data_IF_975115085718
#
_entry.id   IF_975115085718
#
_cell.length_a   1.000
_cell.length_b   1.000
_cell.length_c   1.000
_cell.angle_alpha   90.00
_cell.angle_beta   90.00
_cell.angle_gamma   90.00
#
_symmetry.space_group_name_H-M   'P 1'
#
loop_
_entity.id
_entity.type
_entity.pdbx_description
1 polymer ?
#
# COMPACT_ATOMS: atom_id res chain seq x y z
N UNK A 1 -17.30 -1.18 10.71
CA UNK A 1 -16.69 -2.32 11.17
C UNK A 1 -15.87 -1.77 11.73
N UNK A 2 -15.53 -1.43 12.98
CA UNK A 2 -14.35 -1.18 13.96
C UNK A 2 -13.68 -2.43 13.81
N UNK A 3 -12.12 -2.64 13.06
CA UNK A 3 -11.16 -3.49 12.82
C UNK A 3 -10.67 -3.02 14.49
N UNK A 4 -10.75 -3.76 15.37
CA UNK A 4 -9.74 -3.91 16.59
C UNK A 4 -8.78 -4.37 15.92
N UNK A 5 -7.53 -3.72 15.68
CA UNK A 5 -6.59 -4.45 15.41
C UNK A 5 -5.90 -4.27 16.48
N UNK A 6 -5.52 -5.70 17.50
CA UNK A 6 -5.17 -6.06 18.18
C UNK A 6 -3.61 -5.62 18.33
N UNK A 7 -3.38 -4.95 18.65
CA UNK A 7 -1.91 -3.96 18.70
C UNK A 7 -1.02 -4.75 19.32
N UNK A 8 -0.71 -5.74 19.46
CA UNK A 8 0.87 -6.55 19.07
C UNK A 8 1.90 -5.64 20.09
N UNK A 9 2.01 -4.11 19.77
CA UNK A 9 3.05 -3.38 19.80
C UNK A 9 2.71 -2.88 21.35
N UNK A 10 1.22 -2.97 21.73
CA UNK A 10 0.92 -2.71 23.45
C UNK A 10 1.69 -3.67 23.92
N UNK A 11 1.98 -5.07 23.60
CA UNK A 11 1.94 -6.15 24.02
C UNK A 11 3.66 -6.19 24.06
N UNK A 12 4.25 -6.06 23.67
CA UNK A 12 5.63 -5.87 23.61
C UNK A 12 6.31 -5.22 23.59
N UNK A 13 5.46 -4.02 23.79
CA UNK A 13 6.13 -2.49 24.19
C UNK A 13 5.22 -1.50 24.50
N UNK A 14 4.51 -1.91 25.60
CA UNK A 14 3.44 -1.09 26.15
C UNK A 14 3.72 0.67 26.65
N UNK A 15 5.04 0.77 26.60
CA UNK A 15 5.80 2.80 26.75
C UNK A 15 5.41 2.97 25.51
N UNK A 16 5.10 2.51 23.95
CA UNK A 16 4.87 2.62 22.82
C UNK A 16 3.95 3.53 22.89
N UNK A 17 4.04 5.25 22.29
CA UNK A 17 3.15 5.92 21.91
C UNK A 17 2.51 5.94 20.33
N UNK A 18 1.44 5.23 20.61
CA UNK A 18 0.59 5.27 18.96
C UNK A 18 -0.41 5.45 18.69
N UNK A 19 -0.41 6.67 17.44
CA UNK A 19 -1.35 7.33 17.40
C UNK A 19 -2.21 6.85 16.30
N UNK A 20 -3.17 6.33 16.29
CA UNK A 20 -4.60 5.85 15.25
C UNK A 20 -4.93 6.66 14.34
N UNK A 21 -4.53 7.13 13.40
CA UNK A 21 -5.34 8.49 12.34
C UNK A 21 -6.90 7.74 11.61
N UNK A 22 -7.65 7.77 11.53
CA UNK A 22 -8.98 7.23 11.06
C UNK A 22 -9.01 8.15 9.63
N UNK A 23 -7.81 8.11 8.62
CA UNK A 23 -8.21 9.30 7.56
C UNK A 23 -7.39 8.71 6.54
N UNK A 24 -8.07 8.79 5.24
CA UNK A 24 -6.75 8.75 4.20
C UNK A 24 -6.07 9.53 3.63
N UNK A 25 -5.14 8.87 2.94
CA UNK A 25 -4.26 10.23 2.42
C UNK A 25 -4.22 10.12 1.37
N UNK A 26 -4.80 11.38 0.99
CA UNK A 26 -4.60 11.68 -0.23
C UNK A 26 -4.45 13.43 -0.52
N UNK A 27 -4.30 13.81 -1.87
CA UNK A 27 -4.01 15.22 -2.13
C UNK A 27 -4.75 16.55 -1.16
N UNK A 28 -5.77 16.38 -1.01
CA UNK A 28 -6.70 16.86 0.28
C UNK A 28 -6.59 17.27 1.75
N UNK A 29 -5.66 15.65 2.14
CA UNK A 29 -5.67 15.42 3.37
C UNK A 29 -3.68 15.67 3.88
N UNK A 30 -3.08 15.15 2.69
CA UNK A 30 -1.69 14.99 2.80
C UNK A 30 -1.13 15.84 3.83
N UNK A 31 -0.92 17.34 3.78
CA UNK A 31 -0.25 18.35 4.88
C UNK A 31 -1.29 17.75 6.26
N UNK A 32 -2.10 17.63 6.37
CA UNK A 32 -2.67 16.88 7.94
C UNK A 32 -1.72 15.93 8.95
N UNK A 33 -0.88 15.06 7.45
CA UNK A 33 0.36 14.20 7.77
C UNK A 33 1.12 14.59 8.56
N UNK A 34 1.49 15.71 8.39
CA UNK A 34 2.93 16.15 8.79
C UNK A 34 4.04 15.41 8.62
N UNK A 35 4.42 14.67 6.85
CA UNK A 35 4.92 13.50 6.92
C UNK A 35 6.15 14.06 6.98
N UNK A 36 6.85 15.66 7.03
CA UNK A 36 8.10 15.91 7.53
C UNK A 36 8.51 15.51 8.74
N UNK A 37 8.12 15.54 10.07
CA UNK A 37 8.44 15.44 10.88
C UNK A 37 8.64 13.79 11.44
N UNK A 38 8.72 12.61 10.57
CA UNK A 38 8.73 11.22 10.91
C UNK A 38 10.22 11.03 10.31
N UNK A 39 11.21 10.33 11.63
CA UNK A 39 12.32 9.49 10.63
C UNK A 39 11.95 8.54 9.59
N UNK A 40 11.03 7.88 9.89
CA UNK A 40 10.64 6.81 8.85
C UNK A 40 9.26 6.68 8.33
N UNK A 41 9.24 6.39 7.27
CA UNK A 41 8.08 6.65 6.77
C UNK A 41 7.64 5.18 5.67
N UNK A 42 6.59 4.18 6.09
CA UNK A 42 6.44 3.13 5.63
C UNK A 42 4.79 3.12 4.46
N UNK A 43 5.60 2.94 3.74
CA UNK A 43 4.28 3.24 2.41
C UNK A 43 3.45 1.27 2.22
N UNK A 44 2.51 1.48 2.81
CA UNK A 44 1.30 0.29 2.23
C UNK A 44 0.32 0.64 1.64
N UNK A 45 0.06 1.67 0.70
CA UNK A 45 -0.80 2.00 0.08
C UNK A 45 -1.26 1.09 -1.21
N UNK A 46 -2.35 0.89 -1.73
CA UNK A 46 -2.39 0.10 -2.70
C UNK A 46 -2.94 0.68 -4.04
N UNK A 47 -3.87 2.42 -3.68
CA UNK A 47 -4.31 3.10 -4.80
C UNK A 47 -2.99 3.56 -5.30
N UNK A 48 -3.09 3.62 -6.41
CA UNK A 48 -1.70 3.49 -7.43
C UNK A 48 -1.76 5.64 -7.65
N UNK A 49 -3.02 6.09 -7.13
CA UNK A 49 -2.78 8.05 -7.93
C UNK A 49 -2.37 8.37 -6.02
N UNK A 50 -2.79 7.58 -5.28
CA UNK A 50 -2.39 8.13 -3.62
C UNK A 50 -0.65 7.48 -3.45
N UNK A 51 -0.56 6.56 -3.55
CA UNK A 51 0.91 5.75 -3.38
C UNK A 51 1.47 6.65 -4.40
N UNK A 52 1.61 7.20 -5.77
CA UNK A 52 2.60 8.06 -5.87
C UNK A 52 2.63 9.41 -5.57
N UNK A 53 1.80 9.70 -4.66
CA UNK A 53 1.82 10.84 -4.42
C UNK A 53 2.69 11.18 -3.02
N UNK A 54 2.32 9.60 -2.36
CA UNK A 54 2.82 9.87 -1.09
C UNK A 54 4.50 9.52 -1.55
N UNK A 55 4.81 8.96 -2.20
CA UNK A 55 6.35 8.49 -2.62
C UNK A 55 6.81 9.93 -3.36
N UNK A 56 6.29 11.12 -3.78
CA UNK A 56 6.84 12.02 -4.06
C UNK A 56 6.99 13.05 -2.89
N UNK A 57 6.19 13.04 -2.24
CA UNK A 57 5.87 13.95 -0.76
C UNK A 57 7.34 13.13 -0.26
N UNK A 58 6.94 12.40 0.54
CA UNK A 58 7.93 11.45 1.31
C UNK A 58 9.64 11.30 0.58
N UNK A 59 9.62 11.33 -0.38
CA UNK A 59 11.38 11.56 -1.14
C UNK A 59 11.09 13.40 -0.80
N UNK A 60 10.99 13.96 -0.70
CA UNK A 60 11.62 15.46 -0.89
C UNK A 60 11.91 15.55 0.94
N UNK A 61 11.16 15.22 1.98
CA UNK A 61 11.34 14.86 2.98
C UNK A 61 13.09 14.00 3.52
N UNK A 62 13.72 14.69 4.83
CA UNK A 62 14.36 13.84 5.32
C UNK A 62 13.89 12.60 6.02
N UNK A 63 13.27 12.13 6.17
CA UNK A 63 12.74 10.75 6.86
C UNK A 63 13.09 9.82 5.75
N UNK A 64 13.51 8.41 6.12
CA UNK A 64 13.92 6.96 5.39
C UNK A 64 12.55 6.96 5.20
N UNK A 65 12.30 6.74 3.80
CA UNK A 65 11.27 6.12 2.92
C UNK A 65 11.12 4.53 2.64
N UNK A 66 10.47 3.48 2.69
CA UNK A 66 10.63 2.08 2.17
C UNK A 66 8.91 1.86 1.57
N UNK A 67 9.02 1.08 0.92
CA UNK A 67 7.79 0.90 0.02
C UNK A 67 7.29 -0.16 -0.15
N UNK A 68 6.22 -0.76 0.06
CA UNK A 68 5.23 -1.93 -0.26
C UNK A 68 4.88 -1.86 -1.61
N UNK A 69 5.27 -2.98 -2.83
CA UNK A 69 4.96 -2.89 -4.08
C UNK A 69 3.54 -3.75 -4.09
N UNK A 70 3.23 -4.40 -5.08
CA UNK A 70 1.98 -5.46 -5.31
C UNK A 70 2.48 -6.72 -4.67
N UNK A 71 1.11 -6.55 -3.82
CA UNK A 71 1.30 -8.17 -2.53
C UNK A 71 0.02 -9.26 -3.50
N UNK A 72 -0.22 -8.53 -4.19
CA UNK A 72 -2.00 -9.17 -4.93
C UNK A 72 -1.30 -10.60 -6.04
N UNK A 73 -1.98 -11.63 -5.91
CA UNK A 73 -1.82 -12.96 -7.28
C UNK A 73 -0.28 -13.09 -6.93
N UNK A 74 0.01 -13.65 -5.66
CA UNK A 74 1.45 -14.04 -5.00
C UNK A 74 0.96 -14.99 -4.49
N UNK A 75 1.79 -16.33 -4.88
CA UNK A 75 1.76 -17.56 -3.52
C UNK A 75 2.91 -17.54 -3.44
N UNK A 76 4.39 -17.68 -3.65
CA UNK A 76 5.73 -18.00 -3.54
C UNK A 76 6.33 -17.27 -2.38
N UNK A 77 6.47 -16.92 -1.19
CA UNK A 77 7.31 -16.02 -0.40
C UNK A 77 8.29 -15.99 -1.03
N UNK A 78 9.34 -17.04 -1.01
CA UNK A 78 10.22 -17.21 -1.36
C UNK A 78 10.80 -16.01 -2.88
N UNK A 79 9.77 -15.53 -3.68
CA UNK A 79 10.06 -14.45 -4.35
C UNK A 79 10.00 -13.44 -4.14
N UNK A 80 9.53 -12.89 -2.33
CA UNK A 80 9.35 -11.43 -2.18
C UNK A 80 11.07 -11.49 -1.96
N UNK A 81 11.42 -9.72 -2.50
CA UNK A 81 12.57 -9.46 -1.99
C UNK A 81 13.08 -7.69 -2.13
N UNK A 82 14.10 -7.40 -1.88
CA UNK A 82 13.76 -5.88 -1.81
C UNK A 82 14.71 -5.35 -2.83
N UNK A 83 14.72 -4.43 -3.27
CA UNK A 83 15.40 -3.88 -4.48
C UNK A 83 15.21 -2.29 -4.46
N UNK A 84 16.07 -1.17 -4.96
CA UNK A 84 15.63 0.12 -5.30
C UNK A 84 14.61 0.34 -6.31
N UNK A 85 13.55 1.60 -6.17
CA UNK A 85 12.39 1.31 -6.76
C UNK A 85 12.35 1.46 -8.26
N UNK A 86 13.60 1.33 -9.09
CA UNK A 86 13.72 1.98 -10.18
C UNK A 86 14.89 0.64 -10.87
N UNK A 87 14.92 -0.39 -10.10
CA UNK A 87 15.44 -1.60 -10.71
C UNK A 87 14.30 -3.02 -10.16
N UNK A 88 13.13 -2.40 -9.74
CA UNK A 88 11.98 -3.30 -9.44
C UNK A 88 11.60 -3.99 -10.42
N UNK A 89 11.92 -5.38 -10.69
CA UNK A 89 11.65 -5.82 -12.06
C UNK A 89 9.96 -6.97 -11.66
N UNK A 90 9.69 -7.33 -12.69
CA UNK A 90 8.09 -8.15 -12.77
C UNK A 90 6.94 -7.71 -12.01
N UNK A 91 7.03 -6.23 -10.97
CA UNK A 91 6.06 -6.06 -10.34
C UNK A 91 5.36 -5.07 -11.37
N UNK A 92 4.12 -5.32 -11.06
CA UNK A 92 2.85 -4.59 -12.14
C UNK A 92 2.77 -3.20 -11.29
N UNK A 93 2.71 -3.08 -9.63
CA UNK A 93 1.99 -2.13 -9.50
C UNK A 93 3.86 -0.65 -9.60
N UNK A 94 4.72 -1.30 -9.14
CA UNK A 94 6.06 -0.85 -9.61
C UNK A 94 5.73 0.08 -10.89
N UNK A 95 5.99 -1.05 -12.26
CA UNK A 95 5.78 -0.83 -13.67
C UNK A 95 4.64 0.39 -13.59
N UNK A 96 3.53 0.15 -13.12
CA UNK A 96 2.21 1.44 -13.52
C UNK A 96 2.69 2.55 -12.85
N UNK A 97 3.59 2.79 -11.55
CA UNK A 97 3.64 4.18 -10.75
C UNK A 97 4.81 4.47 -11.73
N UNK A 98 6.19 3.84 -12.52
CA UNK A 98 6.90 4.90 -13.19
C UNK A 98 6.52 4.82 -14.51
N UNK A 99 5.51 4.39 -14.87
CA UNK A 99 4.84 4.86 -16.43
C UNK A 99 4.33 6.18 -15.95
N UNK A 100 3.78 6.20 -14.58
CA UNK A 100 2.96 7.40 -14.36
C UNK A 100 3.86 8.61 -14.03
N UNK A 101 5.17 8.02 -13.27
CA UNK A 101 5.78 9.41 -13.01
C UNK A 101 6.39 9.90 -14.55
N UNK A 102 6.90 8.93 -15.17
CA UNK A 102 7.05 9.14 -16.58
C UNK A 102 5.86 10.07 -17.30
N UNK A 103 4.94 10.19 -17.37
CA UNK A 103 3.81 10.97 -18.00
C UNK A 103 3.54 12.46 -17.36
N UNK A 104 3.54 12.16 -16.05
CA UNK A 104 3.17 13.44 -15.70
C UNK A 104 4.51 14.47 -15.21
N UNK A 105 5.98 13.89 -15.78
CA UNK A 105 6.98 14.99 -15.31
C UNK A 105 7.17 15.07 -14.42
N UNK A 106 7.16 13.83 -13.13
CA UNK A 106 7.19 14.39 -11.81
C UNK A 106 8.04 12.62 -11.56
N UNK A 107 9.16 13.25 -10.54
CA UNK A 107 10.00 12.09 -9.52
C UNK A 107 10.13 11.98 -8.74
N UNK A 108 10.52 10.76 -8.44
CA UNK A 108 11.21 11.04 -6.52
C UNK A 108 12.23 11.37 -6.41
N UNK A 109 12.38 12.45 -5.60
CA UNK A 109 13.77 13.39 -5.26
C UNK A 109 15.00 12.29 -4.50
N UNK A 110 15.10 11.32 -4.09
CA UNK A 110 15.74 10.23 -3.54
C UNK A 110 15.27 9.07 -4.11
N UNK A 111 16.55 8.12 -4.02
CA UNK A 111 16.21 6.81 -4.22
C UNK A 111 15.70 6.14 -2.90
N UNK A 112 14.60 5.05 -3.08
CA UNK A 112 14.30 4.42 -2.42
C UNK A 112 14.09 2.57 -2.01
N UNK A 113 13.88 2.07 -1.25
CA UNK A 113 13.89 0.75 -0.95
C UNK A 113 12.17 0.28 -1.20
N UNK A 114 12.31 -0.81 -2.01
CA UNK A 114 10.69 -1.51 -2.27
C UNK A 114 11.17 -2.76 -1.57
N UNK A 115 10.06 -3.88 -1.31
CA UNK A 115 9.34 -5.17 -0.53
C UNK A 115 8.53 -5.38 -2.12
N UNK A 116 8.66 -6.68 -3.16
CA UNK A 116 7.85 -6.75 -3.90
C UNK A 116 8.45 -8.01 -4.38
N UNK A 117 7.74 -8.90 -5.08
CA UNK A 117 8.19 -9.98 -6.18
C UNK A 117 7.94 -10.03 -7.33
N UNK A 118 8.27 -10.61 -7.56
CA UNK A 118 8.56 -10.58 -9.43
C UNK A 118 7.77 -11.94 -10.06
N UNK A 119 6.81 -12.30 -9.18
CA UNK A 119 6.04 -13.52 -9.54
C UNK A 119 4.56 -12.68 -10.19
N UNK A 120 4.27 -13.47 -11.21
CA UNK A 120 3.11 -12.86 -11.99
C UNK A 120 2.15 -14.02 -12.55
N UNK A 121 1.16 -14.22 -11.53
CA UNK A 121 -0.35 -15.64 -11.69
C UNK A 121 -1.35 -14.25 -12.48
N UNK A 122 -1.94 -15.36 -13.11
CA UNK A 122 -2.98 -14.97 -13.72
C UNK A 122 -4.27 -15.11 -12.50
N UNK A 123 -5.63 -13.73 -12.69
CA UNK A 123 -6.38 -13.85 -12.03
C UNK A 123 -7.00 -15.24 -12.27
N UNK A 124 -7.58 -15.81 -11.66
CA UNK A 124 -8.56 -16.82 -12.22
C UNK A 124 -9.70 -17.06 -11.21
N UNK A 125 -10.11 -15.97 -10.63
CA UNK A 125 -10.79 -15.72 -9.80
C UNK A 125 -11.98 -14.74 -10.45
N UNK A 126 -13.65 -15.49 -10.16
CA UNK A 126 -14.57 -14.87 -10.43
C UNK A 126 -15.33 -13.96 -9.35
N UNK A 127 -15.58 -12.81 -9.26
CA UNK A 127 -16.63 -12.25 -8.63
C UNK A 127 -17.73 -12.29 -8.91
N UNK A 128 -18.71 -13.26 -8.96
CA UNK A 128 -20.12 -13.64 -9.20
C UNK A 128 -20.58 -12.14 -8.33
N UNK A 129 -20.24 -11.66 -7.47
CA UNK A 129 -21.02 -10.56 -6.74
C UNK A 129 -21.06 -9.56 -7.30
N UNK A 130 -19.86 -8.72 -8.22
CA UNK A 130 -19.63 -8.18 -8.46
C UNK A 130 -20.67 -7.32 -9.73
N UNK A 131 -20.76 -6.03 -9.57
CA UNK A 131 -22.23 -5.68 -9.79
C UNK A 131 -23.07 -5.89 -10.59
N UNK A 132 -23.86 -7.32 -9.17
CA UNK A 132 -24.85 -7.24 -8.81
C UNK A 132 -25.70 -7.09 -7.84
N UNK A 133 -26.97 -7.13 -7.45
CA UNK A 133 -27.48 -6.99 -6.08
C UNK A 133 -26.92 -7.28 -4.78
N UNK A 134 -26.17 -7.98 -5.08
CA UNK A 134 -24.84 -8.45 -3.73
C UNK A 134 -24.10 -8.14 -3.86
N UNK A 135 -23.64 -6.33 -4.38
CA UNK A 135 -22.86 -5.89 -4.53
C UNK A 135 -22.81 -5.07 -3.10
N UNK A 136 -21.68 -5.33 -2.56
CA UNK A 136 -21.61 -4.71 -1.27
C UNK A 136 -20.22 -3.27 -1.41
N UNK A 137 -20.08 -3.46 -2.70
CA UNK A 137 -18.99 -1.88 -3.11
C UNK A 137 -20.03 -0.52 -2.50
N UNK A 138 -19.63 0.22 -2.06
CA UNK A 138 -20.14 1.84 -1.55
C UNK A 138 -21.00 2.26 -2.23
N UNK A 139 -20.40 2.21 -3.95
CA UNK A 139 -20.51 2.59 -5.09
C UNK A 139 -21.82 2.08 -6.27
N UNK A 140 -22.20 0.62 -5.33
CA UNK A 140 -22.89 -0.08 -6.39
C UNK A 140 -24.17 0.62 -6.90
N UNK A 141 -24.27 0.26 -7.72
CA UNK A 141 -25.49 0.90 -8.45
C UNK A 141 -26.81 -0.13 -8.03
N UNK A 142 -26.26 -1.00 -8.57
CA UNK A 142 -27.44 -2.11 -7.84
C UNK A 142 -26.98 -3.09 -6.48
N UNK A 143 -27.47 -3.63 -5.25
CA UNK A 143 -26.97 -4.35 -4.39
C UNK A 143 -26.84 -2.96 -3.13
N UNK A 144 -26.98 -3.83 -1.99
CA UNK A 144 -26.83 -3.15 -0.78
C UNK A 144 -25.80 -1.87 -0.30
N UNK A 145 -24.55 -2.32 -0.87
CA UNK A 145 -23.89 -0.89 -0.70
C UNK A 145 -23.03 -0.92 0.48
N UNK A 146 -22.12 -0.26 1.73
CA UNK A 146 -21.67 0.62 2.85
C UNK A 146 -21.96 2.00 2.09
N UNK A 147 -22.60 2.32 3.07
CA UNK A 147 -22.81 3.85 3.11
C UNK A 147 -21.52 4.31 3.49
N UNK A 148 -20.55 3.68 4.77
CA UNK A 148 -19.82 4.25 5.43
C UNK A 148 -18.05 4.25 4.51
N UNK A 149 -18.27 3.31 3.44
CA UNK A 149 -17.32 3.50 3.00
C UNK A 149 -17.45 4.00 1.34
N UNK A 150 -18.30 5.38 1.44
CA UNK A 150 -18.64 6.46 0.16
C UNK A 150 -17.01 7.35 -0.18
N UNK A 151 -16.56 7.67 1.43
CA UNK A 151 -15.02 8.51 0.59
C UNK A 151 -13.82 7.18 0.29
N UNK A 152 -13.99 6.14 -0.07
CA UNK A 152 -13.42 5.12 -0.78
C UNK A 152 -12.94 4.96 -2.37
N UNK A 153 -12.68 5.07 -2.24
CA UNK A 153 -12.30 4.68 -4.17
C UNK A 153 -12.05 3.08 -4.53
N UNK A 154 -13.68 2.41 -3.91
CA UNK A 154 -13.53 1.39 -4.59
C UNK A 154 -13.95 1.22 -5.87
N UNK A 155 -13.95 -0.09 -6.61
CA UNK A 155 -14.75 -0.66 -7.52
C UNK A 155 -14.77 1.08 -8.94
N UNK A 156 -14.60 1.83 -8.56
CA UNK A 156 -14.95 2.82 -9.88
C UNK A 156 -14.29 2.40 -10.94
N UNK A 157 -13.48 1.48 -10.99
CA UNK A 157 -12.81 1.22 -12.43
C UNK A 157 -11.60 -0.03 -12.00
N UNK A 158 -12.09 -0.89 -11.29
CA UNK A 158 -11.40 -2.16 -11.37
C UNK A 158 -12.60 -3.27 -11.35
N UNK A 159 -12.51 -3.71 -13.14
CA UNK A 159 -13.07 -4.71 -13.63
C UNK A 159 -12.55 -6.25 -12.90
N UNK A 160 -12.21 -5.90 -11.89
CA UNK A 160 -11.65 -7.33 -11.39
C UNK A 160 -10.95 -7.46 -10.30
N UNK A 161 -11.06 -7.90 -9.20
CA UNK A 161 -10.40 -7.78 -7.72
C UNK A 161 -9.57 -9.13 -7.73
N UNK A 162 -8.53 -7.93 -7.19
CA UNK A 162 -7.11 -9.37 -7.35
C UNK A 162 -7.11 -9.69 -5.80
N UNK A 163 -7.51 -10.73 -5.48
CA UNK A 163 -7.04 -11.53 -3.91
C UNK A 163 -5.30 -11.13 -3.87
N UNK A 164 -5.25 -11.38 -2.26
CA UNK A 164 -4.50 -11.43 -1.37
C UNK A 164 -4.30 -13.00 -0.51
N UNK A 165 -2.41 -13.62 -0.74
CA UNK A 165 -2.77 -14.22 0.76
C UNK A 165 -1.89 -13.86 2.30
N UNK A 166 -2.70 -14.23 3.25
CA UNK A 166 -2.09 -13.65 4.28
C UNK A 166 -0.50 -13.71 4.71
N UNK A 167 -0.02 -14.76 4.40
CA UNK A 167 1.68 -15.21 4.58
C UNK A 167 2.24 -14.18 3.90
N UNK A 168 1.76 -13.85 2.16
CA UNK A 168 2.46 -12.83 1.29
C UNK A 168 2.21 -11.59 2.25
N UNK A 169 1.24 -11.48 2.28
CA UNK A 169 1.25 -9.82 3.02
C UNK A 169 2.03 -9.89 4.78
N UNK A 170 2.14 -10.45 4.78
CA UNK A 170 2.84 -10.47 6.17
C UNK A 170 4.15 -10.80 6.18
N UNK A 171 4.97 -11.30 5.36
CA UNK A 171 6.08 -11.55 4.78
C UNK A 171 6.83 -10.04 4.02
N UNK A 172 5.81 -9.35 3.35
CA UNK A 172 6.25 -7.94 2.73
C UNK A 172 6.15 -6.88 4.16
N UNK A 173 5.12 -7.21 5.17
CA UNK A 173 5.54 -6.20 6.40
C UNK A 173 6.88 -6.67 6.99
N UNK A 174 6.81 -7.77 7.48
CA UNK A 174 8.38 -8.61 8.43
C UNK A 174 9.67 -7.75 7.56
N UNK A 175 9.69 -8.20 6.22
CA UNK A 175 10.93 -7.19 5.64
C UNK A 175 10.52 -6.14 4.97
N UNK A 176 9.69 -4.78 5.30
CA UNK A 176 9.65 -3.25 5.52
C UNK A 176 10.23 -3.17 7.31
N UNK A 177 9.47 -4.07 8.13
CA UNK A 177 10.27 -3.58 9.36
C UNK A 177 11.65 -4.08 9.68
N UNK A 178 11.73 -4.90 8.71
CA UNK A 178 13.57 -5.54 8.87
C UNK A 178 14.11 -4.32 8.00
N UNK A 179 14.11 -3.69 6.73
CA UNK A 179 14.92 -2.96 6.76
C UNK A 179 14.67 -1.36 7.55
N UNK A 180 13.59 -1.07 8.58
CA UNK A 180 13.88 0.23 9.45
C UNK A 180 14.42 -0.45 10.55
N UNK A 181 14.64 -1.56 10.43
CA UNK A 181 15.96 -1.87 11.88
C UNK A 181 17.14 -2.02 11.66
N UNK A 182 17.27 -2.51 10.28
CA UNK A 182 18.58 -2.53 10.15
C UNK A 182 19.09 -1.11 9.93
N UNK A 183 18.02 -0.13 9.25
CA UNK A 183 18.87 1.28 9.03
C UNK A 183 18.86 1.90 10.02
N UNK A 184 18.32 1.55 11.10
CA UNK A 184 18.42 2.18 13.06
C UNK A 184 19.64 1.68 13.91
N UNK A 185 19.11 0.33 13.37
CA UNK A 185 21.22 -0.27 14.28
C UNK A 185 22.14 0.43 13.49
N UNK A 186 22.82 0.76 12.38
CA UNK A 186 23.89 1.21 11.40
C UNK A 186 23.96 2.60 11.19
#
# INVERSE_FOLDING_TARGET
MLKIVYDWRLVLKPQAEITALQQIFTAKTADSFDIGSYDYIIDAIDSLKDKALLILMATQTQAKFFSSMGAALKLDPTRIKTAEFWKVQGDPLARALRKRFKRDGQYPKRKFQCVYSDELLENKGHNATCGTEQCMCPKAKIGPGDPTLLNHEWCSSKAQINGTLAHITAIFGFMLAGLVIQDAVH
#
